data_IF_555876649285
#
_entry.id   IF_555876649285
#
_cell.length_a   1.000
_cell.length_b   1.000
_cell.length_c   1.000
_cell.angle_alpha   90.00
_cell.angle_beta   90.00
_cell.angle_gamma   90.00
#
_symmetry.space_group_name_H-M   'P 1'
#
loop_
_entity.id
_entity.type
_entity.pdbx_description
1 polymer ?
#
# COMPACT_ATOMS: atom_id res chain seq x y z
N UNK A 1 12.38 -15.11 1.16
CA UNK A 1 11.33 -14.46 2.14
C UNK A 1 11.77 -12.83 2.26
N UNK A 2 10.66 -12.09 1.25
CA UNK A 2 10.78 -10.77 0.94
C UNK A 2 10.80 -10.18 2.61
N UNK A 3 11.58 -9.50 2.89
CA UNK A 3 11.13 -8.85 3.92
C UNK A 3 10.46 -7.61 4.34
N UNK A 4 9.88 -7.73 5.14
CA UNK A 4 9.21 -5.94 5.53
C UNK A 4 9.53 -5.05 5.23
N UNK A 5 9.60 -3.98 4.57
CA UNK A 5 10.16 -2.64 4.20
C UNK A 5 10.11 -2.26 5.48
N UNK A 6 11.17 -1.35 5.93
CA UNK A 6 10.89 -0.19 7.35
C UNK A 6 10.68 1.06 6.88
N UNK A 7 9.58 1.61 8.04
CA UNK A 7 9.66 2.91 8.16
C UNK A 7 10.16 4.14 7.35
N UNK A 8 11.31 4.03 7.91
CA UNK A 8 12.27 4.32 7.44
C UNK A 8 12.72 3.87 5.68
N UNK A 9 12.72 3.12 5.23
CA UNK A 9 12.68 2.86 3.58
C UNK A 9 11.72 3.65 3.09
N UNK A 10 10.56 2.88 4.00
CA UNK A 10 9.10 3.98 2.87
C UNK A 10 8.93 5.25 3.14
N UNK A 11 9.74 5.89 4.09
CA UNK A 11 9.71 7.35 3.85
C UNK A 11 10.48 8.16 2.91
N UNK A 12 11.66 7.56 2.69
CA UNK A 12 12.21 7.47 1.99
C UNK A 12 12.27 7.92 0.35
N UNK A 13 11.63 6.32 -0.01
CA UNK A 13 11.52 5.94 -1.41
C UNK A 13 10.16 7.02 -1.88
N UNK A 14 9.30 7.66 -0.77
CA UNK A 14 7.95 7.93 -1.29
C UNK A 14 8.09 9.59 -0.61
N UNK A 15 9.15 10.32 -0.26
CA UNK A 15 9.56 11.14 -0.30
C UNK A 15 8.60 11.76 0.80
N UNK A 16 8.13 11.20 2.03
CA UNK A 16 7.69 11.78 3.13
C UNK A 16 7.88 12.64 4.41
N UNK A 17 7.66 13.58 4.93
CA UNK A 17 8.10 14.57 5.77
C UNK A 17 8.75 13.49 6.61
N UNK A 18 9.38 13.53 7.85
CA UNK A 18 10.46 13.79 8.95
C UNK A 18 9.36 12.40 9.97
N UNK A 19 8.10 13.79 9.84
CA UNK A 19 7.44 13.66 11.24
C UNK A 19 6.02 12.81 10.83
N UNK A 20 5.93 12.22 9.51
CA UNK A 20 5.01 11.17 9.14
C UNK A 20 5.24 9.99 9.83
N UNK A 21 3.58 9.98 10.70
CA UNK A 21 3.87 8.79 11.39
C UNK A 21 2.93 7.54 9.90
N UNK A 22 3.29 6.20 10.39
CA UNK A 22 2.93 5.34 10.08
C UNK A 22 1.90 4.54 10.91
N UNK A 23 0.62 4.44 10.45
CA UNK A 23 -0.83 4.41 11.02
C UNK A 23 -0.32 2.76 11.13
N UNK A 24 -0.40 2.19 9.93
CA UNK A 24 0.04 0.78 9.44
C UNK A 24 -0.54 0.15 7.89
N UNK A 25 -1.17 -0.60 8.10
CA UNK A 25 -1.22 -1.43 6.35
C UNK A 25 -2.53 -1.15 6.14
N UNK A 26 -3.23 -0.81 5.25
CA UNK A 26 -4.82 -0.93 4.49
C UNK A 26 -4.84 -1.25 3.78
N UNK A 27 -6.39 -2.47 3.35
CA UNK A 27 -6.89 -2.88 2.47
C UNK A 27 -7.35 -1.97 1.72
N UNK A 28 -6.73 -1.23 0.03
CA UNK A 28 -7.21 -0.46 -0.64
C UNK A 28 -7.67 -1.05 -2.36
N UNK A 29 -8.78 -0.96 -2.51
CA UNK A 29 -9.13 -1.07 -4.07
C UNK A 29 -8.86 0.07 -4.86
N UNK A 30 -8.06 0.02 -5.44
CA UNK A 30 -7.35 0.90 -6.14
C UNK A 30 -8.37 1.56 -7.91
N UNK A 31 -9.54 0.93 -7.82
CA UNK A 31 -9.93 1.10 -9.18
C UNK A 31 -11.32 1.59 -8.17
N UNK A 32 -11.88 1.81 -7.55
CA UNK A 32 -13.15 2.62 -6.44
C UNK A 32 -12.20 3.72 -6.24
N UNK A 33 -11.23 3.68 -5.57
CA UNK A 33 -10.76 4.52 -4.39
C UNK A 33 -11.24 4.19 -3.12
N UNK A 34 -11.70 2.83 -2.76
CA UNK A 34 -12.39 2.71 -1.46
C UNK A 34 -11.19 1.86 -0.58
N UNK A 35 -11.30 1.31 0.66
CA UNK A 35 -10.51 1.26 1.79
C UNK A 35 -11.59 0.26 3.08
N UNK A 36 -10.97 -0.92 2.95
CA UNK A 36 -11.54 -1.84 4.12
C UNK A 36 -11.81 -1.49 4.99
N UNK A 37 -12.94 -1.03 5.57
CA UNK A 37 -13.32 -0.30 6.99
C UNK A 37 -13.55 -2.17 7.88
N UNK A 38 -14.49 -2.90 7.30
CA UNK A 38 -14.66 -3.67 8.36
C UNK A 38 -14.95 -5.59 7.61
N UNK A 39 -14.69 -6.01 8.04
CA UNK A 39 -14.88 -7.60 7.50
C UNK A 39 -15.82 -8.50 8.79
N UNK A 40 -16.50 -9.10 8.14
CA UNK A 40 -17.04 -10.86 8.61
C UNK A 40 -16.63 -11.61 7.83
N UNK A 41 -16.16 -12.58 8.30
CA UNK A 41 -15.94 -14.04 7.87
C UNK A 41 -16.50 -15.08 8.64
N UNK A 42 -17.61 -16.14 8.54
CA UNK A 42 -17.89 -17.26 9.08
C UNK A 42 -18.45 -18.61 7.69
N UNK A 43 -18.30 -19.36 8.56
CA UNK A 43 -18.87 -20.51 7.43
C UNK A 43 -19.42 -20.12 6.39
N UNK A 44 -20.42 -19.63 6.64
CA UNK A 44 -21.80 -19.38 5.14
C UNK A 44 -21.75 -18.15 4.90
N UNK A 45 -21.04 -17.18 5.00
CA UNK A 45 -21.10 -15.68 4.61
C UNK A 45 -19.89 -15.11 4.39
N UNK A 46 -19.42 -14.08 4.15
CA UNK A 46 -18.08 -13.18 4.37
C UNK A 46 -18.98 -11.72 3.73
N UNK A 47 -18.79 -11.09 4.30
CA UNK A 47 -19.40 -9.57 4.26
C UNK A 47 -18.25 -8.78 4.66
N UNK A 48 -18.31 -7.70 3.51
CA UNK A 48 -17.16 -6.52 3.83
C UNK A 48 -17.46 -5.39 3.28
N UNK A 49 -17.12 -4.33 4.41
CA UNK A 49 -17.68 -2.98 4.31
C UNK A 49 -16.63 -2.11 3.61
N UNK A 50 -17.26 -1.20 2.39
CA UNK A 50 -15.82 -0.27 1.92
C UNK A 50 -16.33 1.16 2.44
N UNK A 51 -15.45 2.04 2.46
CA UNK A 51 -15.55 3.70 3.00
C UNK A 51 -14.53 3.94 1.97
N UNK A 52 -14.69 5.12 1.62
CA UNK A 52 -14.06 6.01 1.10
C UNK A 52 -12.89 6.95 1.28
N UNK A 53 -13.13 6.85 2.67
CA UNK A 53 -11.50 7.90 3.71
C UNK A 53 -10.54 6.78 3.66
N UNK A 54 -9.27 6.75 3.89
CA UNK A 54 -8.76 6.24 4.68
C UNK A 54 -8.90 6.30 5.96
N UNK A 55 -9.39 7.73 6.95
CA UNK A 55 -9.49 7.73 8.26
C UNK A 55 -10.20 6.52 8.64
N UNK A 56 -11.19 6.34 7.97
CA UNK A 56 -12.25 5.07 8.24
C UNK A 56 -11.75 3.89 8.13
N UNK A 57 -10.40 3.49 7.44
CA UNK A 57 -9.98 2.31 7.04
C UNK A 57 -9.63 1.71 8.12
N UNK A 58 -10.23 -0.11 8.18
CA UNK A 58 -9.17 -1.10 8.94
C UNK A 58 -7.59 -0.94 8.82
N UNK A 59 -7.03 -0.48 10.00
CA UNK A 59 -5.62 -0.74 10.02
C UNK A 59 -5.29 -1.77 10.81
N UNK A 60 -3.95 -2.47 10.07
CA UNK A 60 -3.12 -3.53 10.53
C UNK A 60 -1.85 -3.40 10.87
N UNK A 61 -1.51 -3.87 11.61
CA UNK A 61 -0.04 -3.51 12.47
C UNK A 61 1.28 -4.32 11.15
N UNK A 62 0.75 -4.81 11.04
CA UNK A 62 2.09 -5.63 9.82
C UNK A 62 1.49 -5.80 8.66
N UNK A 63 2.46 -6.15 7.46
CA UNK A 63 2.25 -6.51 6.24
C UNK A 63 1.49 -8.02 6.14
N UNK A 64 2.56 -8.72 6.75
CA UNK A 64 1.64 -9.95 6.81
C UNK A 64 -0.02 -10.47 7.36
N UNK A 65 -0.16 -9.59 8.25
CA UNK A 65 -1.13 -9.48 8.60
C UNK A 65 -2.36 -9.51 7.92
N UNK A 66 -2.13 -8.08 7.13
CA UNK A 66 -3.06 -7.71 6.10
C UNK A 66 -3.13 -8.32 4.45
N UNK A 67 -1.84 -8.97 4.43
CA UNK A 67 -1.89 -10.11 3.25
C UNK A 67 -2.47 -11.08 3.22
N UNK A 68 -2.33 -11.78 4.89
CA UNK A 68 -3.41 -12.62 5.18
C UNK A 68 -4.53 -12.59 5.03
N UNK A 69 -5.53 -11.36 5.62
CA UNK A 69 -6.48 -10.99 5.51
C UNK A 69 -7.09 -10.80 3.78
N UNK A 70 -6.47 -10.01 3.12
CA UNK A 70 -6.45 -9.60 1.45
C UNK A 70 -6.91 -11.49 0.60
N UNK A 71 -5.65 -12.03 1.11
CA UNK A 71 -5.56 -13.23 0.61
C UNK A 71 -7.09 -14.26 1.27
N UNK A 72 -7.24 -14.01 2.65
CA UNK A 72 -8.41 -14.89 2.79
C UNK A 72 -10.14 -14.58 2.76
N UNK A 73 -10.21 -13.14 2.27
CA UNK A 73 -11.08 -12.83 1.15
C UNK A 73 -10.90 -13.09 -0.10
N UNK A 74 -10.52 -13.40 -0.76
CA UNK A 74 -10.02 -13.56 -1.74
C UNK A 74 -9.97 -12.45 -2.80
N UNK A 75 -9.39 -11.01 -2.24
CA UNK A 75 -9.53 -9.71 -2.87
C UNK A 75 -7.74 -9.51 -3.76
N UNK A 76 -7.28 -10.76 -3.97
CA UNK A 76 -6.40 -10.43 -4.93
C UNK A 76 -6.53 -10.46 -6.86
N UNK A 77 -6.12 -8.94 -6.81
CA UNK A 77 -6.69 -8.50 -7.92
C UNK A 77 -7.33 -7.41 -8.12
N UNK A 78 -8.28 -7.51 -7.15
CA UNK A 78 -9.17 -6.20 -6.65
C UNK A 78 -8.68 -5.45 -5.57
N UNK A 79 -7.78 -5.71 -4.61
CA UNK A 79 -8.09 -4.88 -3.54
C UNK A 79 -6.17 -4.87 -2.82
N UNK A 80 -5.58 -4.03 -3.28
CA UNK A 80 -4.27 -3.80 -2.55
C UNK A 80 -3.64 -3.47 -1.01
N UNK A 81 -2.45 -4.51 -0.71
CA UNK A 81 -2.08 -3.66 0.34
C UNK A 81 -1.04 -2.50 0.46
N UNK A 82 -1.57 -1.83 1.37
CA UNK A 82 -1.19 -0.22 1.33
C UNK A 82 -0.49 0.19 2.62
N UNK A 83 0.51 0.57 2.67
CA UNK A 83 0.57 1.43 3.77
C UNK A 83 0.15 2.81 4.01
N UNK A 84 -0.39 3.25 5.22
CA UNK A 84 -0.77 4.37 5.34
C UNK A 84 0.01 5.30 6.38
N UNK A 85 0.05 6.36 6.18
CA UNK A 85 1.21 8.13 6.71
C UNK A 85 0.07 8.91 7.27
N UNK A 86 -0.14 9.26 8.49
CA UNK A 86 -0.39 10.17 8.76
C UNK A 86 0.60 11.51 8.57
N UNK A 87 0.33 12.37 8.10
CA UNK A 87 1.52 13.45 7.86
C UNK A 87 1.11 15.06 8.80
N UNK A 88 -0.13 15.06 10.06
CA UNK A 88 -0.25 16.03 10.40
C UNK A 88 -1.94 16.59 9.75
N UNK A 89 -2.14 16.69 8.93
CA UNK A 89 -3.40 17.39 7.84
C UNK A 89 -3.99 16.02 7.00
N UNK A 90 -3.71 14.73 6.61
CA UNK A 90 -4.16 14.55 5.83
C UNK A 90 -3.49 13.06 6.35
N UNK A 91 -3.83 11.87 5.68
CA UNK A 91 -3.48 10.23 5.76
C UNK A 91 -3.05 10.36 4.24
N UNK A 92 -1.88 9.77 3.82
CA UNK A 92 -1.48 9.38 3.44
C UNK A 92 -1.34 8.15 2.56
N UNK A 93 -1.77 7.30 1.73
CA UNK A 93 -1.57 6.05 1.60
C UNK A 93 -0.64 5.97 0.25
N UNK A 94 0.38 4.47 0.54
CA UNK A 94 0.99 4.71 -0.52
C UNK A 94 0.48 3.21 -1.39
N UNK A 95 0.39 2.81 -2.72
CA UNK A 95 -0.18 1.97 -3.74
C UNK A 95 1.28 2.68 -4.68
N UNK A 96 1.58 1.01 -5.27
CA UNK A 96 3.01 0.91 -6.15
C UNK A 96 1.57 0.69 -7.17
N UNK A 97 0.28 0.48 -7.17
CA UNK A 97 -0.75 0.34 -7.94
C UNK A 97 -1.94 1.67 -7.57
N UNK A 98 -1.09 3.32 -8.30
CA UNK A 98 -2.02 4.09 -9.12
C UNK A 98 -2.03 3.36 -10.09
N UNK A 99 -3.58 3.13 -10.47
CA UNK A 99 -4.05 2.53 -12.08
C UNK A 99 -2.25 3.14 -13.41
N UNK A 100 -2.22 2.42 -13.75
CA UNK A 100 -1.28 2.83 -15.02
C UNK A 100 -0.53 3.34 -14.54
N UNK A 101 1.26 3.18 -14.76
CA UNK A 101 2.27 3.80 -14.68
C UNK A 101 2.76 5.12 -14.06
N UNK A 102 2.86 4.81 -13.01
CA UNK A 102 3.84 6.15 -11.97
C UNK A 102 5.67 6.76 -13.07
N UNK A 103 4.95 7.99 -14.55
CA UNK A 103 6.41 7.70 -14.68
C UNK A 103 7.38 8.54 -14.59
N UNK A 104 7.27 8.80 -13.03
CA UNK A 104 8.55 9.13 -12.36
C UNK A 104 8.96 8.02 -11.77
N UNK A 105 8.65 6.38 -11.52
CA UNK A 105 8.87 5.44 -11.08
C UNK A 105 9.86 4.64 -12.42
N UNK A 106 9.07 4.61 -13.19
CA UNK A 106 9.35 4.38 -14.72
C UNK A 106 10.59 4.82 -15.37
N UNK A 107 10.79 6.30 -15.05
CA UNK A 107 12.06 7.22 -15.35
C UNK A 107 13.24 7.21 -14.12
N UNK A 108 13.15 6.54 -12.84
CA UNK A 108 14.27 6.41 -12.10
C UNK A 108 14.53 4.83 -12.29
N UNK A 109 13.06 4.25 -12.61
CA UNK A 109 13.82 2.87 -12.87
C UNK A 109 14.77 2.69 -14.45
N UNK A 110 14.54 3.66 -15.01
CA UNK A 110 15.29 3.65 -16.51
C UNK A 110 16.66 4.17 -16.38
N UNK A 111 16.82 5.37 -15.54
CA UNK A 111 18.03 5.70 -15.32
C UNK A 111 18.55 4.78 -14.55
N UNK A 112 18.21 4.01 -13.64
CA UNK A 112 19.38 3.18 -12.50
C UNK A 112 19.75 1.75 -14.03
N UNK A 113 18.52 1.23 -14.61
CA UNK A 113 18.95 0.31 -15.83
C UNK A 113 20.17 1.24 -16.20
N UNK A 114 19.81 2.07 -17.29
CA UNK A 114 21.38 3.08 -18.21
C UNK A 114 21.82 3.10 -17.64
N UNK A 115 22.31 3.22 -16.41
CA UNK A 115 23.64 4.00 -15.64
C UNK A 115 24.37 2.51 -15.11
N UNK A 116 23.46 1.08 -15.04
CA UNK A 116 24.02 -0.27 -14.88
C UNK A 116 24.82 -0.89 -15.80
N UNK A 117 24.45 -0.25 -17.31
CA UNK A 117 24.96 -0.71 -18.33
C UNK A 117 26.02 -0.31 -19.17
N UNK A 118 26.26 1.64 -18.68
CA UNK A 118 27.31 2.17 -18.67
C UNK A 118 28.81 2.01 -17.91
N UNK A 119 28.26 1.11 -16.98
CA UNK A 119 29.46 0.70 -16.15
C UNK A 119 29.82 -0.44 -16.03
N UNK A 120 29.18 -1.50 -17.32
CA UNK A 120 29.74 -2.76 -17.04
C UNK A 120 30.13 -3.09 -18.91
N UNK A 121 31.07 -1.91 -19.51
CA UNK A 121 31.69 -1.29 -20.34
C UNK A 121 33.15 -1.40 -20.08
#
# INVERSE_FOLDING_TARGET
MSKEPSVYELKQTWGLPAHAKMLGWLLHDPYKDEFLVKYASNSDMTGMWWGLSPETAKTFKTLKKATAVLESLELAGRAVVAPAFDIGKQIIVLTDDIGAENPLRNVTRLIEEAKRDDAND
#
